data_IF_254452357722
#
_entry.id   IF_254452357722
#
_cell.length_a   1.000
_cell.length_b   1.000
_cell.length_c   1.000
_cell.angle_alpha   90.00
_cell.angle_beta   90.00
_cell.angle_gamma   90.00
#
_symmetry.space_group_name_H-M   'P 1'
#
loop_
_entity.id
_entity.type
_entity.pdbx_description
1 polymer ?
#
# COMPACT_ATOMS: atom_id res chain seq x y z
N UNK A 1 -18.75 17.65 3.10
CA UNK A 1 -18.35 16.63 2.67
C UNK A 1 -18.65 15.94 1.27
N UNK A 2 -19.67 16.02 0.87
CA UNK A 2 -20.29 15.06 -0.65
C UNK A 2 -19.46 16.56 -1.67
N UNK A 3 -19.57 17.40 -1.34
CA UNK A 3 -19.12 18.47 -2.49
C UNK A 3 -17.93 18.59 -2.14
N UNK A 4 -17.01 18.26 -1.22
CA UNK A 4 -15.30 18.53 -1.16
C UNK A 4 -14.86 17.42 -1.75
N UNK A 5 -15.81 15.89 -1.06
CA UNK A 5 -15.07 14.96 -1.99
C UNK A 5 -15.66 14.98 -3.44
N UNK A 6 -16.50 15.70 -3.91
CA UNK A 6 -16.27 15.37 -5.99
C UNK A 6 -15.25 16.08 -6.32
N UNK A 7 -15.06 17.40 -5.07
CA UNK A 7 -13.69 18.22 -5.46
C UNK A 7 -12.32 17.85 -5.72
N UNK A 8 -12.12 17.22 -4.48
CA UNK A 8 -10.93 16.68 -4.30
C UNK A 8 -10.93 15.21 -5.66
N UNK A 9 -11.38 14.56 -5.68
CA UNK A 9 -12.10 13.39 -7.10
C UNK A 9 -11.98 13.80 -8.41
N UNK A 10 -11.80 15.29 -8.84
CA UNK A 10 -12.12 15.99 -10.05
C UNK A 10 -10.70 16.59 -10.36
N UNK A 11 -10.01 16.87 -9.15
CA UNK A 11 -8.57 16.88 -8.61
C UNK A 11 -7.79 16.19 -9.28
N UNK A 12 -7.87 14.70 -8.22
CA UNK A 12 -7.21 13.66 -8.17
C UNK A 12 -7.04 13.07 -9.87
N UNK A 13 -8.39 13.18 -10.51
CA UNK A 13 -8.26 12.95 -11.85
C UNK A 13 -7.57 13.42 -12.90
N UNK A 14 -7.25 14.68 -12.22
CA UNK A 14 -6.28 15.61 -13.71
C UNK A 14 -5.01 15.68 -13.32
N UNK A 15 -4.68 14.78 -11.87
CA UNK A 15 -3.20 14.59 -11.43
C UNK A 15 -2.91 13.14 -10.97
N UNK A 16 -3.24 12.79 -11.21
CA UNK A 16 -2.53 11.22 -10.59
C UNK A 16 -2.65 10.15 -11.77
N UNK A 17 -3.33 10.77 -12.70
CA UNK A 17 -3.10 9.96 -14.10
C UNK A 17 -1.81 8.91 -14.61
N UNK A 18 -0.50 9.66 -14.38
CA UNK A 18 0.89 8.95 -15.13
C UNK A 18 1.31 8.37 -13.97
N UNK A 19 1.34 8.64 -12.25
CA UNK A 19 1.22 7.94 -11.10
C UNK A 19 0.55 6.50 -11.17
N UNK A 20 -0.45 6.32 -11.38
CA UNK A 20 -1.47 5.12 -11.39
C UNK A 20 -0.94 4.43 -12.68
N UNK A 21 -0.94 4.68 -13.81
CA UNK A 21 -0.09 4.06 -14.98
C UNK A 21 1.19 3.60 -14.62
N UNK A 22 2.36 4.51 -14.10
CA UNK A 22 3.36 3.66 -13.29
C UNK A 22 3.54 2.31 -12.48
N UNK A 23 2.25 2.88 -11.73
CA UNK A 23 2.44 1.89 -10.47
C UNK A 23 1.71 0.37 -10.99
N UNK A 24 0.51 0.89 -11.83
CA UNK A 24 0.54 -0.40 -12.72
C UNK A 24 0.94 -1.27 -13.35
N UNK A 25 2.23 -0.55 -14.12
CA UNK A 25 3.25 -1.61 -14.86
C UNK A 25 3.86 -1.96 -13.61
N UNK A 26 3.84 -1.33 -12.57
CA UNK A 26 5.18 -1.97 -11.38
C UNK A 26 4.26 -3.19 -11.18
N UNK A 27 3.03 -3.26 -11.01
CA UNK A 27 3.03 -4.61 -10.13
C UNK A 27 2.27 -5.84 -11.29
N UNK A 28 2.07 -4.78 -12.33
CA UNK A 28 2.24 -6.06 -13.55
C UNK A 28 3.75 -7.04 -13.56
N UNK A 29 4.64 -5.58 -13.63
CA UNK A 29 5.82 -6.40 -14.16
C UNK A 29 6.55 -7.46 -13.00
N UNK A 30 5.77 -7.38 -11.70
CA UNK A 30 6.37 -8.15 -10.10
C UNK A 30 5.56 -9.49 -10.33
N UNK A 31 4.33 -9.73 -10.93
CA UNK A 31 3.40 -10.70 -11.07
C UNK A 31 3.81 -11.77 -12.27
N UNK A 32 4.41 -10.39 -13.41
CA UNK A 32 5.25 -11.17 -14.22
C UNK A 32 6.40 -12.22 -14.29
N UNK A 33 6.96 -11.69 -13.27
CA UNK A 33 8.11 -12.10 -12.51
C UNK A 33 7.99 -13.72 -12.16
N UNK A 34 6.92 -13.93 -11.70
CA UNK A 34 6.14 -14.71 -10.48
C UNK A 34 6.63 -14.68 -9.23
N UNK A 35 6.94 -12.69 -8.87
CA UNK A 35 6.70 -12.19 -7.86
C UNK A 35 4.86 -12.14 -6.94
N UNK A 36 5.61 -11.63 -5.95
CA UNK A 36 3.80 -11.51 -5.17
C UNK A 36 3.71 -9.85 -4.53
N UNK A 37 2.32 -9.57 -4.21
CA UNK A 37 1.87 -8.34 -3.80
C UNK A 37 1.72 -8.34 -2.88
N UNK A 38 2.70 -7.85 -1.62
CA UNK A 38 2.59 -8.03 -0.20
C UNK A 38 2.21 -6.36 0.45
N UNK A 39 0.84 -5.99 0.77
CA UNK A 39 -0.01 -5.12 1.31
C UNK A 39 -0.03 -5.15 2.70
N UNK A 40 0.78 -3.88 3.20
CA UNK A 40 0.69 -2.90 4.67
C UNK A 40 0.07 -1.77 4.60
N UNK A 41 -1.30 -1.57 5.97
CA UNK A 41 -1.59 -0.34 5.60
C UNK A 41 -1.99 -0.19 7.41
N UNK A 42 -2.22 0.99 8.04
CA UNK A 42 -2.98 1.31 9.56
C UNK A 42 -4.43 1.51 9.88
N UNK A 43 -4.91 0.82 10.80
CA UNK A 43 -6.67 1.53 10.88
C UNK A 43 -7.37 1.15 9.84
N UNK A 44 -8.12 2.04 9.26
CA UNK A 44 -9.23 2.21 8.35
C UNK A 44 -8.81 1.72 7.10
N UNK A 45 -7.29 2.21 6.93
CA UNK A 45 -6.69 1.89 5.13
C UNK A 45 -6.48 0.49 5.29
N UNK A 46 -6.28 0.03 6.01
CA UNK A 46 -6.45 -1.89 5.96
C UNK A 46 -7.48 -2.70 5.04
N UNK A 47 -8.49 -2.18 5.23
CA UNK A 47 -9.91 -2.50 5.00
C UNK A 47 -9.36 -2.13 2.83
N UNK A 48 -9.15 -1.03 2.69
CA UNK A 48 -8.31 -1.21 1.19
C UNK A 48 -7.28 -1.72 0.72
N UNK A 49 -6.32 -2.20 1.74
CA UNK A 49 -5.60 -3.39 1.62
C UNK A 49 -5.79 -4.46 1.25
N UNK A 50 -6.71 -5.14 2.15
CA UNK A 50 -7.65 -6.26 1.91
C UNK A 50 -8.77 -6.60 0.70
N UNK A 51 -9.13 -4.94 0.52
CA UNK A 51 -9.88 -4.79 -0.38
C UNK A 51 -9.04 -5.04 -1.88
N UNK A 52 -7.42 -4.62 -2.04
CA UNK A 52 -7.10 -4.53 -3.24
C UNK A 52 -6.90 -6.25 -3.25
N UNK A 53 -5.91 -6.72 -1.98
CA UNK A 53 -5.85 -8.60 -2.39
C UNK A 53 -6.83 -9.01 -2.25
N UNK A 54 -8.16 -9.17 -1.85
CA UNK A 54 -9.28 -9.96 -2.46
C UNK A 54 -9.60 -9.64 -3.78
N UNK A 55 -9.64 -8.56 -4.30
CA UNK A 55 -9.42 -8.65 -6.26
C UNK A 55 -8.53 -9.67 -6.65
N UNK A 56 -7.52 -9.22 -6.39
CA UNK A 56 -6.02 -10.08 -7.37
C UNK A 56 -6.26 -11.65 -6.89
N UNK A 57 -6.99 -12.33 -5.29
CA UNK A 57 -6.73 -13.32 -5.30
C UNK A 57 -8.35 -14.37 -5.92
N UNK A 58 -9.08 -13.55 -5.79
CA UNK A 58 -10.56 -13.87 -6.09
C UNK A 58 -10.58 -13.53 -7.61
N UNK A 59 -11.15 -12.36 -8.07
CA UNK A 59 -11.13 -12.05 -9.25
C UNK A 59 -11.93 -10.45 -9.46
N UNK A 60 -11.52 -9.62 -10.46
CA UNK A 60 -12.22 -8.31 -10.15
C UNK A 60 -13.33 -8.42 -10.80
N UNK A 61 -13.13 -8.47 -12.46
CA UNK A 61 -14.38 -8.45 -13.28
C UNK A 61 -14.06 -9.73 -13.90
N UNK A 62 -12.58 -9.76 -14.80
CA UNK A 62 -12.71 -10.84 -15.71
C UNK A 62 -12.20 -12.22 -15.34
N UNK A 63 -12.73 -13.19 -15.60
CA UNK A 63 -12.37 -14.69 -15.10
C UNK A 63 -10.98 -15.10 -15.74
N UNK A 64 -10.06 -15.22 -14.00
CA UNK A 64 -8.63 -15.24 -14.50
C UNK A 64 -7.90 -15.96 -13.36
N UNK A 65 -6.75 -16.39 -13.42
CA UNK A 65 -6.44 -16.93 -12.46
C UNK A 65 -5.70 -16.05 -11.34
N UNK A 66 -6.24 -16.81 -10.41
CA UNK A 66 -5.86 -16.06 -8.84
C UNK A 66 -4.42 -15.18 -9.29
N UNK A 67 -4.30 -14.15 -8.42
CA UNK A 67 -3.05 -13.44 -8.83
C UNK A 67 -1.90 -13.39 -6.98
N UNK A 68 -0.99 -13.86 -6.85
CA UNK A 68 -0.31 -13.88 -5.22
C UNK A 68 -0.19 -12.32 -4.68
N UNK A 69 -0.99 -12.06 -3.66
CA UNK A 69 -1.08 -11.38 -2.81
C UNK A 69 -1.36 -11.50 -1.48
N UNK A 70 -1.07 -10.89 -0.72
CA UNK A 70 -0.95 -11.17 1.10
C UNK A 70 -1.26 -9.94 1.44
N UNK A 71 -2.14 -9.40 2.43
CA UNK A 71 -2.48 -8.20 3.68
C UNK A 71 -1.98 -8.72 4.77
N UNK A 72 -0.76 -8.04 5.33
CA UNK A 72 -0.14 -7.86 6.27
C UNK A 72 -0.96 -7.75 8.02
N UNK A 73 -1.83 -6.86 7.53
CA UNK A 73 -2.84 -6.44 8.26
C UNK A 73 -4.41 -7.43 8.94
N UNK A 74 -4.32 -8.40 7.53
CA UNK A 74 -5.64 -9.19 8.00
C UNK A 74 -5.49 -10.30 8.97
N UNK A 75 -4.36 -10.88 9.65
CA UNK A 75 -4.38 -11.60 10.70
C UNK A 75 -4.39 -10.80 11.87
N UNK A 76 -5.48 -10.29 12.50
CA UNK A 76 -5.68 -9.96 14.02
C UNK A 76 -4.38 -10.52 14.96
N UNK A 77 -4.76 -11.63 15.01
CA UNK A 77 -3.67 -12.50 15.95
C UNK A 77 -2.99 -12.40 15.99
N UNK A 78 -2.41 -12.91 14.78
CA UNK A 78 -0.41 -12.73 14.10
C UNK A 78 0.02 -10.80 14.53
N UNK A 79 -1.30 -9.56 13.76
CA UNK A 79 -0.90 -8.37 14.62
C UNK A 79 -0.80 -8.06 16.01
N UNK A 80 -1.40 -8.66 16.41
CA UNK A 80 -1.66 -7.83 17.91
C UNK A 80 -0.74 -8.96 18.73
N UNK A 81 -0.37 -10.06 18.39
CA UNK A 81 0.83 -10.84 18.95
C UNK A 81 2.38 -10.00 18.79
N UNK A 82 2.71 -9.58 17.74
CA UNK A 82 3.78 -9.10 17.22
C UNK A 82 3.82 -7.17 18.49
N UNK A 83 2.48 -6.81 18.17
CA UNK A 83 2.16 -5.77 18.90
C UNK A 83 2.95 -5.68 20.18
N UNK A 84 2.17 -6.71 20.82
CA UNK A 84 2.83 -6.94 22.44
C UNK A 84 4.12 -7.10 22.59
N UNK A 85 4.90 -7.83 21.73
CA UNK A 85 5.79 -8.68 21.70
C UNK A 85 7.14 -7.82 21.31
N UNK A 86 6.92 -6.93 20.49
CA UNK A 86 8.00 -6.47 19.41
C UNK A 86 7.98 -4.83 19.57
N UNK A 87 6.79 -4.06 19.67
CA UNK A 87 6.38 -2.77 20.27
C UNK A 87 5.82 -2.68 18.55
N UNK A 88 4.31 -1.53 18.28
CA UNK A 88 3.77 -1.35 17.43
C UNK A 88 4.63 -0.97 16.30
N UNK A 89 6.14 -0.69 16.30
CA UNK A 89 6.73 -0.07 15.33
C UNK A 89 7.16 -1.57 14.67
N UNK A 90 7.06 -2.59 14.89
CA UNK A 90 7.85 -4.08 14.11
C UNK A 90 6.69 -4.90 13.59
N UNK A 91 5.75 -4.08 13.40
CA UNK A 91 4.24 -5.25 13.23
C UNK A 91 4.19 -5.64 11.97
N UNK A 92 4.60 -5.14 10.89
CA UNK A 92 4.50 -5.13 9.64
C UNK A 92 6.15 -5.67 9.50
N UNK A 93 7.22 -4.89 9.49
CA UNK A 93 8.65 -5.28 9.43
C UNK A 93 9.09 -6.37 9.62
N UNK A 94 8.42 -7.16 10.79
CA UNK A 94 8.93 -8.76 10.91
C UNK A 94 8.29 -9.54 9.86
N UNK A 95 7.22 -9.10 9.43
CA UNK A 95 6.23 -9.60 8.64
C UNK A 95 6.73 -9.96 6.95
N UNK A 96 7.43 -8.33 6.64
CA UNK A 96 8.21 -8.46 5.96
C UNK A 96 9.39 -9.49 5.25
N UNK A 97 9.89 -9.15 6.80
CA UNK A 97 10.73 -10.08 6.90
C UNK A 97 11.02 -11.52 6.68
N UNK A 98 10.10 -12.07 7.27
CA UNK A 98 9.17 -13.89 7.51
C UNK A 98 9.44 -13.95 5.55
N UNK A 99 8.62 -13.22 5.12
CA UNK A 99 7.55 -13.76 3.51
C UNK A 99 8.47 -12.75 2.56
N UNK A 100 8.72 -11.98 2.09
CA UNK A 100 9.16 -11.14 1.18
C UNK A 100 10.60 -11.47 0.80
N UNK A 101 10.31 -11.81 -0.74
CA UNK A 101 11.65 -12.34 -1.23
C UNK A 101 12.14 -11.12 -2.49
N UNK A 102 13.48 -11.40 -2.80
CA UNK A 102 13.59 -10.50 -4.37
C UNK A 102 12.47 -10.87 -5.62
N UNK A 103 12.36 -9.59 -5.72
CA UNK A 103 11.22 -9.38 -6.71
C UNK A 103 9.77 -9.09 -6.86
N UNK A 104 9.61 -9.83 -5.47
CA UNK A 104 8.11 -9.38 -4.87
C UNK A 104 7.93 -7.58 -4.60
N UNK A 105 7.21 -7.07 -4.28
CA UNK A 105 6.55 -5.51 -4.45
C UNK A 105 6.05 -5.65 -3.36
N UNK A 106 6.20 -4.57 -2.61
CA UNK A 106 5.59 -4.05 -0.99
C UNK A 106 4.69 -2.66 -1.13
N UNK A 107 3.46 -2.91 -0.88
CA UNK A 107 2.42 -2.08 -1.51
C UNK A 107 2.11 -1.67 -0.13
N UNK A 108 2.14 -0.19 0.28
CA UNK A 108 2.07 0.38 1.39
C UNK A 108 0.82 1.97 1.07
N UNK A 109 -0.05 1.42 2.16
CA UNK A 109 -1.46 3.06 2.27
C UNK A 109 -1.02 3.36 3.40
N UNK A 110 -1.59 4.56 2.75
CA UNK A 110 -0.79 5.63 4.37
C UNK A 110 -2.22 6.99 3.77
N UNK A 111 -3.51 6.44 4.52
CA UNK A 111 -4.27 7.74 5.31
C UNK A 111 -4.42 8.89 6.26
N UNK A 112 -4.15 8.43 6.78
CA UNK A 112 -2.55 9.45 7.73
C UNK A 112 -2.22 9.08 9.12
N UNK A 113 -1.44 10.00 9.46
CA UNK A 113 -0.73 9.15 10.89
C UNK A 113 0.01 8.39 10.84
N UNK A 114 0.48 7.60 12.08
CA UNK A 114 1.44 7.49 12.52
C UNK A 114 2.73 6.36 11.60
N UNK A 115 3.24 6.76 11.40
CA UNK A 115 3.91 6.41 9.92
C UNK A 115 5.34 5.03 10.33
N UNK A 116 5.81 4.86 11.62
CA UNK A 116 6.97 4.65 12.07
C UNK A 116 7.01 3.16 11.88
N UNK A 117 5.59 2.10 11.52
CA UNK A 117 5.51 0.64 11.29
C UNK A 117 5.69 0.50 10.12
N UNK A 118 5.14 1.34 9.21
CA UNK A 118 5.34 1.10 7.70
C UNK A 118 6.54 1.72 6.95
N UNK A 119 7.30 2.81 7.62
CA UNK A 119 7.99 3.53 7.72
C UNK A 119 9.75 1.88 7.75
N UNK A 120 9.62 1.18 8.97
CA UNK A 120 10.40 0.08 9.34
C UNK A 120 9.63 -0.67 7.85
N UNK A 121 8.78 -0.81 7.47
CA UNK A 121 7.81 -2.29 6.20
C UNK A 121 8.97 -1.61 5.64
N UNK A 122 9.10 -0.64 4.99
CA UNK A 122 9.47 -0.27 3.50
C UNK A 122 11.52 -0.49 3.66
N UNK A 123 11.57 -0.09 4.72
CA UNK A 123 13.26 -0.56 5.02
C UNK A 123 13.56 -1.89 5.00
N UNK A 124 12.56 -2.75 5.71
CA UNK A 124 13.21 -4.12 5.00
C UNK A 124 12.62 -4.92 3.89
N UNK A 125 11.65 -3.88 3.28
CA UNK A 125 11.75 -4.14 1.85
C UNK A 125 13.03 -4.21 1.00
N UNK A 126 13.39 -2.79 1.29
CA UNK A 126 14.65 -2.57 0.55
C UNK A 126 15.33 -3.42 0.99
N UNK A 127 15.59 -3.78 2.04
CA UNK A 127 16.99 -4.80 2.57
C UNK A 127 16.73 -6.43 2.36
N UNK A 128 15.02 -6.49 1.36
CA UNK A 128 14.90 -8.06 0.41
C UNK A 128 14.95 -7.89 -0.74
N UNK A 129 15.30 -6.78 -1.13
CA UNK A 129 15.55 -6.32 -2.96
C UNK A 129 13.64 -6.93 -3.45
N UNK A 130 13.36 -5.66 -2.46
CA UNK A 130 11.99 -5.80 -3.07
C UNK A 130 11.67 -4.32 -3.40
N UNK A 131 10.69 -4.43 -4.61
CA UNK A 131 10.25 -2.70 -4.74
C UNK A 131 9.22 -2.22 -3.52
N UNK A 132 8.51 -1.04 -4.09
CA UNK A 132 7.34 -0.48 -3.26
C UNK A 132 7.31 0.56 -3.71
N UNK A 133 5.95 0.66 -3.69
CA UNK A 133 4.62 1.47 -4.35
C UNK A 133 4.14 1.86 -2.98
N UNK A 134 3.77 3.74 -3.09
CA UNK A 134 3.21 3.96 -1.55
C UNK A 134 1.65 4.87 -2.38
N UNK A 135 0.76 4.56 -2.14
CA UNK A 135 -0.36 5.30 -1.86
C UNK A 135 -0.43 5.55 -0.69
N UNK A 136 -0.40 7.43 -0.52
CA UNK A 136 -0.69 8.11 0.24
C UNK A 136 -1.56 9.62 -0.02
N UNK A 137 -2.34 9.98 0.96
CA UNK A 137 -3.19 10.72 1.42
C UNK A 137 -2.60 12.19 0.97
N UNK A 138 -1.26 12.62 1.43
CA UNK A 138 -0.14 13.40 1.68
C UNK A 138 0.49 14.07 0.99
N UNK A 139 0.80 14.92 0.20
CA UNK A 139 2.27 14.92 -0.24
C UNK A 139 3.33 15.11 0.48
N UNK A 140 4.73 14.33 0.22
CA UNK A 140 5.76 14.66 0.45
C UNK A 140 6.21 14.50 2.06
N UNK A 141 5.51 13.09 2.17
CA UNK A 141 5.70 12.80 4.11
C UNK A 141 6.94 11.92 3.62
N UNK A 142 7.60 11.92 5.20
CA UNK A 142 8.71 10.99 5.56
C UNK A 142 8.77 9.81 4.98
N UNK A 143 7.71 8.97 4.58
CA UNK A 143 7.96 8.25 3.52
C UNK A 143 8.36 8.20 2.33
N UNK A 144 8.06 9.45 1.51
CA UNK A 144 8.43 9.73 0.27
C UNK A 144 9.85 10.05 0.40
N UNK A 145 11.16 10.70 1.60
CA UNK A 145 11.99 10.37 1.39
C UNK A 145 12.98 9.13 1.51
N UNK A 146 12.25 7.97 1.94
CA UNK A 146 13.03 6.48 1.83
C UNK A 146 12.85 5.86 0.11
N UNK A 147 12.09 6.26 -0.45
CA UNK A 147 12.10 5.77 -1.88
C UNK A 147 13.36 5.86 -2.62
N UNK A 148 13.55 4.36 -3.33
CA UNK A 148 14.31 4.40 -3.89
C UNK A 148 13.93 4.97 -5.51
N UNK A 149 14.97 4.83 -6.49
CA UNK A 149 14.33 5.40 -7.46
C UNK A 149 13.69 4.55 -8.45
N UNK A 150 13.61 2.85 -8.12
CA UNK A 150 12.57 2.27 -8.76
C UNK A 150 11.34 1.95 -8.02
N UNK A 151 11.32 2.76 -6.94
CA UNK A 151 10.14 2.81 -6.30
C UNK A 151 9.06 3.64 -6.64
N UNK A 152 7.66 3.83 -6.29
CA UNK A 152 6.81 4.96 -7.14
C UNK A 152 5.67 5.11 -5.86
N UNK A 153 5.27 6.46 -6.07
CA UNK A 153 4.48 6.89 -4.97
C UNK A 153 3.00 7.61 -5.75
N UNK A 154 1.82 7.66 -5.51
CA UNK A 154 0.76 8.35 -5.98
C UNK A 154 0.26 9.01 -4.46
N UNK A 155 0.60 9.84 -4.83
CA UNK A 155 0.40 11.66 -3.48
C UNK A 155 -0.87 12.10 -3.67
N UNK A 156 -1.69 12.54 -2.88
CA UNK A 156 -2.84 13.09 -2.90
C UNK A 156 -2.21 14.41 -2.44
N UNK A 157 -3.58 15.31 -2.63
CA UNK A 157 -3.28 16.57 -2.51
C UNK A 157 -3.79 16.67 -0.40
N UNK A 158 -2.72 16.57 0.47
CA UNK A 158 -3.08 17.16 1.79
C UNK A 158 -4.30 16.67 2.22
N UNK A 159 -4.75 15.24 2.04
CA UNK A 159 -6.56 15.31 2.65
C UNK A 159 -6.58 14.97 4.40
N UNK A 160 -7.52 15.51 4.82
CA UNK A 160 -8.01 14.75 5.86
C UNK A 160 -7.90 13.64 5.89
N UNK A 161 -7.66 12.65 7.17
CA UNK A 161 -7.92 11.80 7.60
C UNK A 161 -9.40 11.02 6.99
N UNK A 162 -10.33 11.86 7.42
CA UNK A 162 -11.70 11.57 7.10
C UNK A 162 -12.10 11.34 5.40
N UNK A 163 -11.25 12.38 4.85
CA UNK A 163 -11.34 12.70 3.76
C UNK A 163 -10.82 11.54 2.44
N UNK A 164 -9.72 10.95 3.54
CA UNK A 164 -8.58 10.00 2.23
C UNK A 164 -8.75 9.17 2.01
N UNK A 165 -9.64 8.21 3.18
CA UNK A 165 -9.81 6.45 2.83
C UNK A 165 -10.79 6.37 1.89
N UNK A 166 -11.85 7.32 1.92
CA UNK A 166 -13.39 7.51 0.45
C UNK A 166 -12.56 7.34 -1.40
N UNK A 167 -11.22 8.38 -0.80
CA UNK A 167 -11.01 9.02 -2.17
C UNK A 167 -9.86 8.03 -2.50
N UNK A 168 -9.06 7.10 -1.59
CA UNK A 168 -7.93 6.27 -1.71
C UNK A 168 -8.78 4.97 -2.30
N UNK A 169 -9.78 4.69 -1.96
CA UNK A 169 -10.41 3.52 -2.46
C UNK A 169 -10.48 3.84 -4.01
N UNK A 170 -10.64 5.19 -4.38
CA UNK A 170 -11.08 5.06 -5.98
C UNK A 170 -9.98 5.09 -7.04
N UNK A 171 -8.92 5.10 -6.39
CA UNK A 171 -7.76 4.64 -6.88
C UNK A 171 -7.15 2.86 -6.98
N UNK A 172 -7.47 2.63 -5.95
CA UNK A 172 -7.78 1.06 -5.69
C UNK A 172 -8.74 -0.06 -6.82
#
# INVERSE_FOLDING_TARGET
>A
WFASHMEHTAQAASTVGPDIEEVANAFVGTLLQDGKIITCANGNANILAQYFCTALLNRFDQDRPALPAINLGADATTYSAICRDNRFNDTFSRQVRAIGKPGDLLFVIVDDGHKANLIQAIQVAHDREMSVVVLSAREKSDITSLLHPEDHEIALNNLSPTEATPLLLLII
#
